data_IF_243532301219
#
_entry.id   IF_243532301219
#
_cell.length_a   1.000
_cell.length_b   1.000
_cell.length_c   1.000
_cell.angle_alpha   90.00
_cell.angle_beta   90.00
_cell.angle_gamma   90.00
#
_symmetry.space_group_name_H-M   'P 1'
#
loop_
_entity.id
_entity.type
_entity.pdbx_description
1 polymer ?
#
# COMPACT_ATOMS: atom_id res chain seq x y z
N UNK A 1 6.56 -15.60 -3.03
CA UNK A 1 5.37 -14.47 -2.94
C UNK A 1 5.85 -13.44 -1.73
N UNK A 2 6.08 -12.87 -2.22
CA UNK A 2 6.43 -11.45 -1.58
C UNK A 2 4.87 -10.44 -1.52
N UNK A 3 4.79 -9.20 -0.67
CA UNK A 3 3.96 -8.59 -0.59
C UNK A 3 4.23 -6.99 -0.70
N UNK A 4 4.04 -5.82 -0.68
CA UNK A 4 4.30 -4.54 -0.70
C UNK A 4 3.46 -4.41 0.17
N UNK A 5 3.95 -3.85 1.26
CA UNK A 5 2.53 -2.82 2.36
C UNK A 5 3.19 -1.53 2.57
N UNK A 6 2.28 -0.75 2.29
CA UNK A 6 1.92 0.78 3.20
C UNK A 6 2.43 0.59 4.65
N UNK A 7 3.57 1.43 4.98
CA UNK A 7 3.75 1.55 6.43
C UNK A 7 2.97 2.51 7.09
N UNK A 8 2.50 3.48 6.23
CA UNK A 8 1.30 4.41 6.96
C UNK A 8 -0.04 3.85 6.96
N UNK A 9 -0.48 3.08 6.27
CA UNK A 9 -1.84 2.49 6.01
C UNK A 9 -2.27 1.63 6.55
N UNK A 10 -1.16 0.24 6.29
CA UNK A 10 -0.98 -1.24 5.98
C UNK A 10 -1.58 -1.67 4.90
N UNK A 11 -1.51 -1.08 4.23
CA UNK A 11 -2.19 -1.80 3.06
C UNK A 11 -1.42 -2.40 2.03
N UNK A 12 -1.92 -3.59 1.53
CA UNK A 12 -1.22 -4.26 0.25
C UNK A 12 -1.03 -3.64 -1.46
N UNK A 13 0.06 -2.84 -1.56
CA UNK A 13 0.51 -2.12 -2.78
C UNK A 13 0.15 -2.93 -3.97
N UNK A 14 0.46 -4.25 -3.79
CA UNK A 14 0.86 -5.20 -4.94
C UNK A 14 1.42 -6.78 -4.44
N UNK A 15 1.78 -7.57 -5.06
CA UNK A 15 2.16 -8.84 -4.90
C UNK A 15 3.26 -9.13 -6.46
N UNK A 16 4.32 -9.45 -5.38
CA UNK A 16 5.43 -10.43 -6.74
C UNK A 16 5.60 -11.62 -6.18
N UNK A 17 5.68 -12.31 -7.30
CA UNK A 17 5.97 -13.60 -7.52
C UNK A 17 7.45 -13.92 -7.77
N UNK A 18 7.75 -14.06 -6.32
CA UNK A 18 9.37 -14.31 -6.04
C UNK A 18 9.55 -15.38 -5.30
N UNK A 19 10.65 -16.27 -5.29
CA UNK A 19 11.37 -17.34 -4.32
C UNK A 19 11.53 -17.25 -2.66
N UNK A 20 11.66 -16.01 -2.77
CA UNK A 20 12.04 -15.90 -1.22
C UNK A 20 10.79 -14.97 -0.68
N UNK A 21 9.77 -15.43 0.08
CA UNK A 21 8.57 -14.21 0.49
C UNK A 21 9.21 -13.43 1.41
N UNK A 22 8.96 -12.47 1.12
CA UNK A 22 9.24 -11.20 1.88
C UNK A 22 8.37 -10.30 1.49
N UNK A 23 8.06 -9.45 3.14
CA UNK A 23 7.31 -8.29 3.22
C UNK A 23 8.08 -6.86 3.15
N UNK A 24 7.50 -5.63 2.18
CA UNK A 24 8.44 -5.17 2.10
C UNK A 24 7.29 -3.93 2.44
N UNK A 25 7.67 -2.97 3.12
CA UNK A 25 6.97 -1.63 3.96
C UNK A 25 7.75 -0.79 2.98
N UNK A 26 6.79 -0.05 2.08
CA UNK A 26 7.25 1.53 2.01
C UNK A 26 6.32 2.35 1.99
N UNK A 27 7.23 3.55 2.54
CA UNK A 27 6.53 4.70 3.23
C UNK A 27 5.96 6.24 1.99
N UNK A 28 6.72 6.14 0.99
CA UNK A 28 6.25 6.66 -0.46
C UNK A 28 5.56 5.63 -1.66
N UNK A 29 4.41 6.21 -2.00
CA UNK A 29 3.91 5.54 -3.57
C UNK A 29 2.58 5.31 -2.56
N UNK A 30 1.77 5.26 -1.32
CA UNK A 30 0.72 4.69 -1.88
C UNK A 30 -0.38 5.69 -2.05
N UNK A 31 -1.06 5.44 -3.24
CA UNK A 31 -2.00 6.07 -3.57
C UNK A 31 -3.07 6.49 -2.94
N UNK A 32 -3.58 5.40 -1.70
CA UNK A 32 -4.21 6.05 -0.75
C UNK A 32 -3.92 6.69 0.11
N UNK A 33 -2.77 6.85 0.70
CA UNK A 33 -1.71 8.08 1.49
C UNK A 33 -1.89 9.68 0.81
N UNK A 34 -1.59 9.13 -0.51
CA UNK A 34 -1.47 10.99 -1.30
C UNK A 34 -2.66 10.97 -1.73
N UNK A 35 -3.62 9.98 -1.77
CA UNK A 35 -5.45 10.81 -1.82
C UNK A 35 -5.47 11.40 -0.88
N UNK A 36 -5.26 10.85 0.74
CA UNK A 36 -5.67 11.42 1.60
C UNK A 36 -5.22 12.94 1.97
N UNK A 37 -3.96 13.43 1.45
CA UNK A 37 -3.71 15.06 1.45
C UNK A 37 -4.57 15.43 0.66
N UNK A 38 -5.21 15.09 -0.58
CA UNK A 38 -6.32 15.49 -1.27
C UNK A 38 -7.28 16.01 -1.05
N UNK A 39 -8.11 16.08 0.19
CA UNK A 39 -9.34 16.43 0.58
C UNK A 39 -10.28 15.14 0.56
N UNK A 40 -11.22 14.67 1.80
CA UNK A 40 -11.89 13.94 2.40
C UNK A 40 -12.97 13.74 1.09
N UNK A 41 -13.03 13.29 0.38
CA UNK A 41 -14.01 12.29 -0.63
C UNK A 41 -14.30 10.86 -0.20
N UNK A 42 -15.78 10.67 0.78
CA UNK A 42 -16.08 8.97 0.98
C UNK A 42 -16.01 8.19 -0.09
N UNK A 43 -15.64 6.93 0.41
CA UNK A 43 -15.93 6.01 -0.61
C UNK A 43 -16.08 4.70 0.99
N UNK A 44 -17.20 4.25 1.58
CA UNK A 44 -17.73 3.65 1.92
C UNK A 44 -18.87 3.14 1.04
N UNK A 45 -19.02 2.16 -0.06
CA UNK A 45 -20.29 1.80 -0.63
C UNK A 45 -20.53 0.39 -0.42
#
# INVERSE_FOLDING_TARGET
MGTFICQVCSQALGHFEGEKVSRLYSVSNCTHCESKSAKPSSSQK
#
